data_IF_989304337576
#
_entry.id   IF_989304337576
#
_cell.length_a   1.000
_cell.length_b   1.000
_cell.length_c   1.000
_cell.angle_alpha   90.00
_cell.angle_beta   90.00
_cell.angle_gamma   90.00
#
_symmetry.space_group_name_H-M   'P 1'
#
loop_
_entity.id
_entity.type
_entity.pdbx_description
1 polymer ?
#
# COMPACT_ATOMS: atom_id res chain seq x y z
N UNK A 1 80.29 -12.03 -25.66
CA UNK A 1 79.42 -13.23 -25.43
C UNK A 1 78.05 -12.49 -24.32
N UNK A 2 78.43 -11.30 -23.75
CA UNK A 2 77.37 -11.13 -23.07
C UNK A 2 76.52 -9.57 -23.29
N UNK A 3 76.13 -8.96 -24.60
CA UNK A 3 75.24 -8.25 -25.05
C UNK A 3 74.05 -9.22 -25.80
N UNK A 4 74.04 -10.26 -25.67
CA UNK A 4 72.78 -11.30 -26.61
C UNK A 4 71.68 -11.72 -25.36
N UNK A 5 72.01 -11.67 -24.60
CA UNK A 5 71.16 -12.31 -23.10
C UNK A 5 70.26 -10.96 -22.66
N UNK A 6 70.63 -10.06 -22.88
CA UNK A 6 69.67 -8.93 -22.43
C UNK A 6 69.10 -8.85 -23.52
N UNK A 7 68.86 -9.13 -24.70
CA UNK A 7 68.14 -8.86 -26.06
C UNK A 7 67.12 -9.98 -25.54
N UNK A 8 67.34 -11.16 -25.53
CA UNK A 8 66.12 -12.26 -24.98
C UNK A 8 65.79 -11.77 -23.94
N UNK A 9 65.92 -11.45 -22.54
CA UNK A 9 65.34 -11.37 -21.19
C UNK A 9 64.22 -10.01 -21.63
N UNK A 10 64.75 -9.09 -22.35
CA UNK A 10 63.83 -8.27 -23.02
C UNK A 10 62.38 -8.71 -23.70
N UNK A 11 63.03 -9.22 -24.29
CA UNK A 11 61.86 -10.32 -25.95
C UNK A 11 60.74 -10.88 -24.78
N UNK A 12 61.25 -11.99 -23.60
CA UNK A 12 60.19 -12.56 -22.87
C UNK A 12 59.64 -11.95 -21.84
N UNK A 13 60.26 -10.66 -21.17
CA UNK A 13 58.75 -9.71 -20.64
C UNK A 13 57.74 -9.23 -21.74
N UNK A 14 58.39 -8.78 -22.76
CA UNK A 14 57.18 -8.10 -23.74
C UNK A 14 56.25 -9.02 -24.07
N UNK A 15 56.57 -10.17 -24.61
CA UNK A 15 55.31 -11.64 -24.47
C UNK A 15 54.43 -11.84 -23.12
N UNK A 16 55.04 -11.72 -22.24
CA UNK A 16 54.37 -11.88 -21.09
C UNK A 16 53.42 -11.14 -20.14
N UNK A 17 53.57 -9.79 -21.22
CA UNK A 17 52.79 -8.60 -21.25
C UNK A 17 51.72 -8.71 -21.75
N UNK A 18 51.51 -9.77 -23.05
CA UNK A 18 50.34 -9.72 -23.94
C UNK A 18 49.25 -10.53 -23.86
N UNK A 19 49.45 -11.68 -22.35
CA UNK A 19 48.82 -12.40 -22.18
C UNK A 19 47.80 -12.69 -21.13
N UNK A 20 47.95 -11.14 -20.73
CA UNK A 20 46.83 -10.17 -19.22
C UNK A 20 45.14 -9.88 -19.78
N UNK A 21 45.54 -10.02 -20.94
CA UNK A 21 44.44 -9.47 -21.98
C UNK A 21 43.30 -9.98 -21.82
N UNK A 22 43.09 -10.84 -20.71
CA UNK A 22 41.67 -11.50 -20.08
C UNK A 22 40.54 -10.40 -20.22
N UNK A 23 39.94 -10.85 -20.74
CA UNK A 23 38.33 -10.78 -20.85
C UNK A 23 37.87 -10.68 -19.63
N UNK A 24 38.00 -9.74 -19.32
CA UNK A 24 36.83 -8.90 -18.48
C UNK A 24 35.73 -8.75 -18.52
N UNK A 25 34.93 -9.36 -18.99
CA UNK A 25 33.28 -8.89 -19.43
C UNK A 25 33.41 -7.71 -17.74
N UNK A 26 33.24 -6.79 -18.43
CA UNK A 26 32.90 -5.31 -18.00
C UNK A 26 30.97 -6.33 -17.42
N UNK A 27 30.64 -6.97 -16.14
CA UNK A 27 30.06 -6.21 -15.51
C UNK A 27 29.19 -4.97 -15.67
N UNK A 28 28.61 -4.74 -16.88
CA UNK A 28 28.19 -3.47 -16.47
C UNK A 28 26.76 -3.71 -15.03
N UNK A 29 27.65 -3.57 -13.94
CA UNK A 29 26.49 -3.07 -12.96
C UNK A 29 26.05 -1.85 -13.19
N UNK A 30 25.03 -1.60 -14.05
CA UNK A 30 24.19 -0.73 -13.68
C UNK A 30 23.62 -0.61 -12.54
N UNK A 31 23.86 1.28 -12.15
CA UNK A 31 23.57 1.80 -10.79
C UNK A 31 22.24 1.13 -10.72
N UNK A 32 22.36 0.47 -9.71
CA UNK A 32 20.12 0.47 -8.92
C UNK A 32 19.56 2.10 -9.17
N UNK A 33 18.26 1.71 -9.46
CA UNK A 33 17.85 2.90 -9.28
C UNK A 33 17.00 3.45 -8.15
N UNK A 34 17.32 4.71 -7.71
CA UNK A 34 16.77 4.76 -6.09
C UNK A 34 14.95 5.44 -6.54
N UNK A 35 14.72 4.53 -5.75
CA UNK A 35 13.11 4.86 -5.43
C UNK A 35 13.00 5.10 -4.04
N UNK A 36 12.05 6.40 -3.93
CA UNK A 36 11.07 6.72 -2.52
C UNK A 36 10.11 6.19 -3.05
N UNK A 37 9.54 5.64 -2.11
CA UNK A 37 8.22 4.98 -1.64
C UNK A 37 7.31 5.86 -0.58
N UNK A 38 6.34 6.73 -0.52
CA UNK A 38 5.57 6.87 0.77
C UNK A 38 4.60 6.14 0.72
N UNK A 39 3.95 5.34 2.08
CA UNK A 39 2.94 4.95 2.52
C UNK A 39 2.77 5.83 3.04
N UNK A 40 0.60 5.20 3.26
CA UNK A 40 -0.10 6.09 3.48
C UNK A 40 -0.18 5.30 5.15
N UNK A 41 0.34 4.45 5.71
CA UNK A 41 0.36 4.07 6.92
C UNK A 41 1.42 2.58 6.89
N UNK A 42 2.21 2.44 7.71
CA UNK A 42 2.80 1.08 8.17
C UNK A 42 1.80 0.34 8.95
N UNK A 43 0.86 -0.99 8.11
CA UNK A 43 0.07 -1.87 8.06
C UNK A 43 0.47 -3.19 7.32
N UNK A 44 0.28 -4.76 8.22
CA UNK A 44 0.35 -5.71 7.63
C UNK A 44 -0.87 -6.03 6.34
N UNK A 45 -2.08 -4.73 6.42
CA UNK A 45 -2.76 -4.57 5.10
C UNK A 45 -1.94 -4.56 4.13
N UNK A 46 -0.88 -4.21 3.82
CA UNK A 46 0.24 -4.23 2.71
C UNK A 46 0.97 -5.36 2.54
N UNK A 47 0.93 -6.20 3.25
CA UNK A 47 1.74 -7.64 3.56
C UNK A 47 2.49 -8.50 1.71
N UNK A 48 1.79 -7.79 0.74
CA UNK A 48 2.48 -7.88 -0.38
C UNK A 48 3.71 -7.04 -0.92
N UNK A 49 3.46 -5.95 -0.59
CA UNK A 49 4.26 -4.90 -0.58
C UNK A 49 6.02 -5.09 0.48
N UNK A 50 5.33 -5.67 1.86
CA UNK A 50 6.59 -6.39 2.28
C UNK A 50 7.20 -7.72 2.47
N UNK A 51 6.57 -7.93 1.98
CA UNK A 51 6.90 -9.64 1.21
C UNK A 51 8.49 -9.49 -0.04
N UNK A 52 7.89 -8.63 -1.24
CA UNK A 52 8.60 -8.34 -1.84
C UNK A 52 9.84 -7.33 -1.25
N UNK A 53 10.03 -6.55 -0.31
CA UNK A 53 10.86 -5.75 0.13
C UNK A 53 11.79 -6.70 0.85
N UNK A 54 11.12 -7.83 2.07
CA UNK A 54 12.07 -8.39 2.39
C UNK A 54 12.86 -9.78 1.93
N UNK A 55 11.96 -10.19 0.53
CA UNK A 55 12.52 -11.23 -0.42
C UNK A 55 13.15 -10.89 -1.19
N UNK A 56 13.59 -9.60 -1.13
CA UNK A 56 14.96 -8.84 -2.23
C UNK A 56 14.20 -8.87 -3.40
N UNK A 57 12.65 -8.29 -3.62
CA UNK A 57 12.28 -8.63 -5.69
C UNK A 57 12.73 -7.08 -5.98
N UNK A 58 12.47 -6.21 -5.10
CA UNK A 58 13.19 -4.64 -5.82
C UNK A 58 14.38 -4.83 -5.83
N UNK A 59 15.42 -5.44 -5.41
CA UNK A 59 16.79 -5.47 -5.32
C UNK A 59 16.91 -6.16 -6.92
N UNK A 60 16.32 -7.11 -6.97
CA UNK A 60 16.04 -8.45 -8.31
C UNK A 60 15.87 -7.09 -9.34
N UNK A 61 15.04 -6.71 -9.27
CA UNK A 61 14.61 -5.47 -10.30
C UNK A 61 15.27 -4.40 -10.48
N UNK A 62 16.59 -4.30 -9.68
CA UNK A 62 17.36 -2.99 -10.17
C UNK A 62 16.95 -1.79 -9.50
N UNK A 63 16.10 -1.89 -8.45
CA UNK A 63 15.66 -0.99 -7.40
C UNK A 63 16.15 -0.62 -6.29
N UNK A 64 16.84 0.22 -5.62
CA UNK A 64 17.44 0.51 -4.03
C UNK A 64 16.39 1.37 -3.93
N UNK A 65 14.88 0.95 -3.04
CA UNK A 65 13.87 1.30 -2.44
C UNK A 65 14.12 1.67 -1.23
N UNK A 66 13.79 3.10 -1.03
CA UNK A 66 13.34 3.86 0.35
C UNK A 66 12.21 3.83 0.52
N UNK A 67 11.62 3.12 1.90
CA UNK A 67 10.41 3.43 2.14
C UNK A 67 9.97 4.32 3.59
N UNK A 68 9.45 5.05 3.27
CA UNK A 68 8.66 6.19 4.16
C UNK A 68 7.54 6.32 4.27
N UNK A 69 6.72 6.29 5.53
CA UNK A 69 5.41 6.56 6.08
C UNK A 69 4.71 7.57 6.25
N UNK A 70 4.25 8.05 5.49
CA UNK A 70 3.24 9.50 5.47
C UNK A 70 2.65 9.88 6.51
N UNK A 71 1.63 9.08 7.43
CA UNK A 71 0.41 8.66 7.87
C UNK A 71 -0.55 9.30 7.78
N UNK A 72 -1.24 9.40 6.71
CA UNK A 72 -2.09 9.89 5.86
C UNK A 72 -1.93 10.27 4.36
N UNK A 73 -3.26 10.43 3.86
CA UNK A 73 -3.25 10.11 2.29
C UNK A 73 -3.06 11.82 1.96
N UNK A 74 -3.08 12.86 2.24
CA UNK A 74 -2.78 13.78 2.19
C UNK A 74 -1.54 14.28 2.23
N UNK A 75 -0.72 13.53 3.48
CA UNK A 75 0.85 13.83 3.48
C UNK A 75 1.16 13.15 2.69
N UNK A 76 0.96 11.81 1.84
CA UNK A 76 1.43 10.81 0.78
C UNK A 76 1.35 11.77 -0.31
N UNK A 77 0.16 12.22 -0.63
CA UNK A 77 -0.28 12.95 -1.92
C UNK A 77 0.85 13.99 -1.80
N UNK A 78 0.93 14.89 -0.93
CA UNK A 78 2.09 16.00 -0.91
C UNK A 78 3.57 15.25 -0.79
N UNK A 79 3.86 14.19 -0.38
CA UNK A 79 5.19 14.03 -0.84
C UNK A 79 5.55 13.54 -2.01
N UNK A 80 4.36 12.89 -2.87
CA UNK A 80 4.51 12.29 -4.05
C UNK A 80 4.55 14.13 -5.24
N UNK A 81 3.27 15.10 -4.95
CA UNK A 81 3.23 16.08 -5.78
C UNK A 81 4.46 17.23 -5.49
N UNK A 82 5.03 16.93 -4.34
CA UNK A 82 6.66 18.11 -4.23
C UNK A 82 7.67 17.21 -4.63
N UNK A 83 7.52 16.34 -4.99
CA UNK A 83 8.67 15.47 -5.13
C UNK A 83 9.35 14.88 -4.14
N UNK A 84 9.37 15.18 -2.74
CA UNK A 84 10.34 14.23 -1.60
C UNK A 84 9.89 13.02 -1.34
N UNK A 85 8.93 12.13 -2.54
CA UNK A 85 8.56 10.74 -3.01
C UNK A 85 8.38 10.77 -4.00
N UNK A 86 8.98 9.81 -5.00
CA UNK A 86 8.50 9.30 -5.72
C UNK A 86 7.53 8.71 -6.49
N UNK A 87 6.76 7.51 -5.49
CA UNK A 87 5.61 6.72 -6.10
C UNK A 87 4.87 6.69 -4.54
N UNK A 88 3.83 7.14 -4.48
CA UNK A 88 2.73 7.18 -3.44
C UNK A 88 1.92 5.58 -3.48
N UNK A 89 1.77 5.28 -2.18
CA UNK A 89 1.00 4.37 -1.65
C UNK A 89 -0.11 4.80 -1.21
N UNK A 90 -1.48 4.85 -1.51
CA UNK A 90 -2.45 5.58 -0.77
C UNK A 90 -3.86 4.99 -1.26
N UNK A 91 -4.78 5.65 -0.49
CA UNK A 91 -5.99 5.15 -1.00
C UNK A 91 -6.07 6.40 -2.42
N UNK A 92 -7.07 5.76 -3.51
CA UNK A 92 -7.53 6.37 -4.55
C UNK A 92 -7.66 7.39 -4.57
N UNK A 93 -8.38 7.78 -4.22
CA UNK A 93 -8.88 9.56 -3.46
C UNK A 93 -8.82 10.49 -3.61
N UNK A 94 -7.35 9.93 -3.15
CA UNK A 94 -6.70 11.21 -3.42
C UNK A 94 -6.10 12.11 -4.61
N UNK A 95 -5.82 10.79 -5.43
CA UNK A 95 -5.86 11.42 -6.90
C UNK A 95 -6.87 11.64 -7.16
N UNK A 96 -7.94 11.51 -7.03
CA UNK A 96 -9.37 12.44 -8.03
C UNK A 96 -9.42 13.66 -7.04
N UNK A 97 -9.11 13.85 -5.66
CA UNK A 97 -8.63 14.89 -5.53
C UNK A 97 -8.14 16.10 -6.01
N UNK A 98 -7.08 15.89 -6.20
CA UNK A 98 -5.70 16.24 -6.45
C UNK A 98 -6.05 17.08 -8.01
N UNK A 99 -6.48 16.10 -8.66
CA UNK A 99 -7.06 16.26 -10.19
C UNK A 99 -8.48 17.61 -10.16
N UNK A 100 -9.19 17.21 -9.40
CA UNK A 100 -10.52 17.79 -9.22
C UNK A 100 -10.07 19.16 -8.69
N UNK A 101 -9.19 19.53 -8.06
CA UNK A 101 -8.46 20.73 -8.04
C UNK A 101 -8.26 21.63 -8.97
N UNK A 102 -7.15 21.01 -9.38
CA UNK A 102 -6.57 21.87 -11.06
C UNK A 102 -5.57 21.76 -10.85
N UNK A 103 -4.35 20.25 -10.08
CA UNK A 103 -3.37 20.01 -9.97
C UNK A 103 -2.44 19.75 -12.07
N UNK A 104 -1.73 21.00 -12.23
CA UNK A 104 -1.15 20.84 -13.22
C UNK A 104 -0.09 19.26 -13.58
N UNK A 105 0.63 18.73 -12.66
CA UNK A 105 1.26 17.37 -12.67
C UNK A 105 0.52 16.27 -11.66
N UNK A 106 -0.72 16.08 -12.16
CA UNK A 106 -1.42 15.08 -11.29
C UNK A 106 -0.47 14.05 -11.32
N UNK A 107 -1.28 13.33 -10.09
CA UNK A 107 -0.81 11.94 -10.08
C UNK A 107 -1.73 10.72 -10.49
N UNK A 108 -1.02 9.64 -11.24
CA UNK A 108 -1.78 8.74 -11.98
C UNK A 108 -2.02 7.39 -10.96
N UNK A 109 -2.66 6.46 -11.08
CA UNK A 109 -2.47 5.30 -10.75
C UNK A 109 -2.16 4.25 -11.48
N UNK A 110 -1.16 3.29 -10.86
CA UNK A 110 -0.70 2.77 -12.06
C UNK A 110 -0.42 1.00 -11.73
N UNK A 111 -0.93 0.98 -10.45
CA UNK A 111 -0.98 -0.46 -9.74
C UNK A 111 -1.56 -0.73 -8.61
N UNK A 112 -3.17 -1.23 -8.37
CA UNK A 112 -3.66 -1.55 -7.26
C UNK A 112 -3.46 -2.99 -6.85
N UNK A 113 -2.97 -2.36 -5.44
CA UNK A 113 -2.44 -3.62 -4.13
C UNK A 113 -4.16 -4.42 -3.52
N UNK A 114 -5.09 -3.53 -3.04
CA UNK A 114 -6.15 -4.12 -2.35
C UNK A 114 -7.45 -3.71 -3.04
N UNK A 115 -8.46 -5.12 -2.96
CA UNK A 115 -9.23 -4.86 -3.53
C UNK A 115 -10.74 -4.96 -2.20
N UNK A 116 -10.46 -4.43 -1.04
CA UNK A 116 -11.27 -4.75 -0.02
C UNK A 116 -11.08 -3.90 0.88
N UNK A 117 -12.01 -3.30 1.90
CA UNK A 117 -11.37 -2.32 2.97
C UNK A 117 -10.54 -2.88 3.75
N UNK A 118 -9.43 -2.69 4.53
CA UNK A 118 -8.56 -3.58 5.23
C UNK A 118 -8.83 -3.10 7.30
N UNK A 119 -10.47 -2.20 7.49
CA UNK A 119 -10.54 -1.61 8.90
C UNK A 119 -11.70 -2.49 9.50
N UNK A 120 -11.43 -2.69 10.29
CA UNK A 120 -12.63 -3.38 11.22
C UNK A 120 -13.21 -2.21 11.92
N UNK A 121 -14.77 -2.97 12.42
CA UNK A 121 -15.53 -2.06 13.80
C UNK A 121 -15.21 -3.07 14.95
N UNK A 122 -14.60 -1.97 15.56
CA UNK A 122 -14.16 -2.61 17.18
C UNK A 122 -15.14 -1.78 18.08
N UNK A 123 -15.99 -2.79 18.90
CA UNK A 123 -16.93 -2.11 19.88
C UNK A 123 -16.27 -1.83 21.26
N UNK A 124 -16.93 -1.56 21.73
CA UNK A 124 -15.82 -1.80 23.94
C UNK A 124 -16.47 -2.65 24.51
N UNK A 125 -17.08 -2.79 23.94
CA UNK A 125 -17.95 -4.44 24.92
C UNK A 125 -17.99 -5.54 24.05
N UNK A 126 -18.00 -6.39 24.35
CA UNK A 126 -18.06 -7.95 23.68
C UNK A 126 -19.22 -8.12 23.16
N UNK A 127 -19.74 -8.05 21.84
CA UNK A 127 -20.95 -8.43 21.02
C UNK A 127 -21.26 -9.56 20.14
N UNK A 128 -21.66 -10.70 20.84
CA UNK A 128 -21.29 -12.09 20.03
C UNK A 128 -22.97 -11.75 19.37
N UNK A 129 -23.46 -11.15 19.50
CA UNK A 129 -25.00 -11.05 18.30
C UNK A 129 -24.79 -9.36 17.55
N UNK A 130 -23.70 -8.86 17.34
CA UNK A 130 -23.78 -7.59 16.68
C UNK A 130 -24.67 -7.42 15.06
N UNK A 131 -25.65 -6.21 15.19
CA UNK A 131 -26.36 -6.09 14.14
C UNK A 131 -25.73 -4.41 13.84
N UNK A 132 -25.60 -4.11 12.73
CA UNK A 132 -25.44 -2.81 12.50
C UNK A 132 -26.61 -1.86 13.84
N UNK A 133 -27.73 -1.91 13.79
CA UNK A 133 -28.47 -1.05 14.36
C UNK A 133 -28.18 -0.77 15.84
N UNK A 134 -27.39 -1.50 16.36
CA UNK A 134 -26.48 -1.23 17.80
C UNK A 134 -25.53 -0.25 17.69
N UNK A 135 -25.16 0.72 16.59
CA UNK A 135 -24.91 1.84 16.29
C UNK A 135 -25.52 3.18 16.49
N UNK A 136 -27.50 2.45 16.67
CA UNK A 136 -28.41 3.69 16.65
C UNK A 136 -27.73 4.43 17.85
N UNK A 137 -27.67 5.99 18.11
CA UNK A 137 -27.37 6.59 19.08
C UNK A 137 -26.09 6.33 19.61
N UNK A 138 -25.09 6.21 19.25
CA UNK A 138 -23.98 5.61 19.75
C UNK A 138 -22.59 6.74 18.79
N UNK A 139 -21.71 6.62 19.46
CA UNK A 139 -20.31 7.27 18.84
C UNK A 139 -19.35 6.48 18.69
N UNK A 140 -19.00 6.89 17.24
CA UNK A 140 -17.80 6.10 16.50
C UNK A 140 -16.72 6.80 16.31
N UNK A 141 -15.24 6.66 16.08
CA UNK A 141 -14.05 7.16 16.25
C UNK A 141 -14.11 6.71 14.13
N UNK A 142 -14.26 7.05 13.39
CA UNK A 142 -14.83 7.07 11.95
C UNK A 142 -13.38 7.48 11.74
N UNK A 143 -12.19 8.30 12.19
CA UNK A 143 -11.18 8.88 11.44
C UNK A 143 -11.74 10.27 10.69
N UNK A 144 -10.59 10.48 9.54
CA UNK A 144 -10.70 11.69 8.49
C UNK A 144 -12.06 12.01 7.88
N UNK A 145 -12.39 12.51 7.86
CA UNK A 145 -13.10 12.94 6.96
C UNK A 145 -12.56 12.69 5.58
N UNK A 146 -13.52 12.39 4.66
CA UNK A 146 -12.94 12.31 3.04
C UNK A 146 -12.00 11.48 2.95
N UNK A 147 -11.60 10.38 4.06
CA UNK A 147 -10.89 9.52 3.84
C UNK A 147 -11.35 8.35 3.33
N UNK A 148 -10.74 7.17 3.11
CA UNK A 148 -11.46 6.24 2.54
C UNK A 148 -11.87 4.97 3.78
N UNK A 149 -11.21 5.16 5.03
CA UNK A 149 -12.23 4.73 6.40
C UNK A 149 -13.10 5.28 6.22
N UNK A 150 -13.29 6.44 6.76
CA UNK A 150 -14.66 7.14 7.06
C UNK A 150 -15.34 6.55 5.90
N UNK A 151 -15.01 6.88 4.93
CA UNK A 151 -16.52 6.92 3.21
C UNK A 151 -17.04 5.87 3.51
N UNK A 152 -15.86 4.54 3.71
CA UNK A 152 -15.95 2.92 3.07
C UNK A 152 -17.36 3.03 4.47
N UNK A 153 -16.91 3.34 5.88
CA UNK A 153 -17.65 3.31 6.94
C UNK A 153 -19.22 3.59 6.57
N UNK A 154 -19.48 4.85 6.39
CA UNK A 154 -20.63 5.72 6.05
C UNK A 154 -21.16 4.99 4.60
N UNK A 155 -20.69 4.46 4.00
CA UNK A 155 -20.73 3.87 2.75
C UNK A 155 -21.93 2.27 2.99
N UNK A 156 -21.08 1.62 4.12
CA UNK A 156 -21.48 0.58 4.62
C UNK A 156 -23.00 0.90 5.40
N UNK A 157 -23.19 1.80 6.06
CA UNK A 157 -23.78 2.34 6.51
C UNK A 157 -25.37 2.60 6.38
N UNK A 158 -25.34 3.16 5.09
CA UNK A 158 -26.36 3.17 4.05
C UNK A 158 -26.73 1.99 3.39
N UNK A 159 -25.72 1.36 2.91
CA UNK A 159 -26.33 -0.21 2.70
C UNK A 159 -26.80 -0.98 3.62
N UNK A 160 -26.97 -0.41 4.90
CA UNK A 160 -27.72 -1.37 5.99
C UNK A 160 -28.62 0.09 6.85
N UNK A 161 -28.96 0.95 5.61
CA UNK A 161 -30.50 1.86 6.34
C UNK A 161 -29.98 2.35 7.05
N UNK A 162 -28.85 2.55 7.59
CA UNK A 162 -28.57 3.60 8.95
C UNK A 162 -27.92 4.84 7.90
N UNK A 163 -28.32 6.12 8.70
CA UNK A 163 -28.22 7.35 8.11
C UNK A 163 -26.66 7.73 8.72
N UNK A 164 -26.08 8.39 8.25
CA UNK A 164 -24.69 8.55 9.21
C UNK A 164 -24.58 9.82 9.86
N UNK A 165 -25.71 10.72 9.26
CA UNK A 165 -25.92 12.40 10.16
C UNK A 165 -26.99 12.49 11.11
N UNK A 166 -27.66 11.16 11.33
CA UNK A 166 -29.01 11.15 11.98
C UNK A 166 -28.88 9.93 13.34
N UNK A 167 -28.87 8.40 12.62
CA UNK A 167 -28.24 7.46 13.36
C UNK A 167 -27.44 7.11 14.37
N UNK A 168 -26.54 7.73 14.52
CA UNK A 168 -25.11 7.93 15.11
C UNK A 168 -23.91 9.16 15.29
N UNK A 169 -23.37 9.04 16.02
CA UNK A 169 -21.69 10.32 15.56
C UNK A 169 -21.05 10.02 15.62
N UNK A 170 -20.29 10.01 14.41
CA UNK A 170 -19.04 9.66 13.79
C UNK A 170 -18.21 11.01 14.06
N UNK A 171 -17.11 10.94 14.83
CA UNK A 171 -16.09 11.56 15.29
C UNK A 171 -15.01 11.60 14.67
N UNK A 172 -15.09 12.58 13.31
CA UNK A 172 -13.74 12.74 12.51
C UNK A 172 -12.67 13.41 12.54
N UNK A 173 -12.75 14.21 14.13
CA UNK A 173 -11.77 15.48 14.22
C UNK A 173 -10.48 14.19 14.49
N UNK A 174 -10.13 12.88 14.70
CA UNK A 174 -8.99 12.21 15.24
C UNK A 174 -8.27 11.74 14.37
N UNK A 175 -7.18 12.21 14.19
CA UNK A 175 -5.92 11.64 13.14
C UNK A 175 -6.04 9.53 12.87
N UNK A 176 -6.31 9.36 11.85
CA UNK A 176 -6.22 7.38 11.60
C UNK A 176 -5.06 6.88 12.24
N UNK A 177 -3.82 7.36 12.93
CA UNK A 177 -2.70 6.79 13.76
C UNK A 177 -2.90 6.98 14.90
N UNK A 178 -4.21 7.42 15.66
CA UNK A 178 -4.46 8.04 17.02
C UNK A 178 -5.79 7.53 17.27
N UNK A 179 -6.56 6.52 16.67
CA UNK A 179 -7.86 5.91 16.86
C UNK A 179 -8.14 5.49 17.98
N UNK A 180 -7.15 4.48 17.60
CA UNK A 180 -6.75 2.99 19.02
C UNK A 180 -6.32 3.77 20.48
N UNK A 181 -5.46 4.55 20.28
CA UNK A 181 -4.92 5.10 21.17
C UNK A 181 -6.13 6.09 22.06
N UNK A 182 -6.67 7.15 21.42
CA UNK A 182 -8.10 7.86 21.63
C UNK A 182 -9.25 6.53 21.98
N UNK A 183 -9.76 5.64 21.47
CA UNK A 183 -10.32 4.81 22.08
C UNK A 183 -9.92 4.03 23.47
N UNK A 184 -9.30 3.22 23.35
CA UNK A 184 -8.41 2.36 24.69
C UNK A 184 -8.54 4.06 26.13
N UNK A 185 -8.51 5.25 25.82
CA UNK A 185 -8.35 5.76 26.68
C UNK A 185 -10.01 6.59 26.90
N UNK A 186 -10.32 5.72 26.27
CA UNK A 186 -12.37 5.84 26.42
C UNK A 186 -12.96 6.68 26.10
N UNK A 187 -12.62 6.95 24.69
CA UNK A 187 -13.24 8.04 23.70
C UNK A 187 -13.85 7.29 22.50
N UNK A 188 -15.71 7.34 22.49
CA UNK A 188 -16.01 6.39 21.73
C UNK A 188 -16.70 5.37 22.29
N UNK A 189 -17.94 5.23 21.72
CA UNK A 189 -18.32 3.47 21.99
C UNK A 189 -17.56 2.41 20.91
N UNK A 190 -17.60 3.03 19.86
CA UNK A 190 -16.54 1.74 18.83
C UNK A 190 -15.83 3.52 18.04
N UNK A 191 -15.28 2.41 17.13
CA UNK A 191 -13.93 2.43 16.73
C UNK A 191 -13.34 1.97 15.03
N UNK A 192 -13.37 2.73 14.03
CA UNK A 192 -12.70 2.00 13.01
C UNK A 192 -11.33 2.11 13.07
N UNK A 193 -10.92 0.77 12.68
CA UNK A 193 -9.27 0.53 12.83
C UNK A 193 -8.93 0.00 12.01
N UNK A 194 -7.27 -0.26 11.74
CA UNK A 194 -7.13 -1.41 10.64
C UNK A 194 -5.66 -2.07 11.93
N UNK A 195 -5.53 -3.02 11.19
CA UNK A 195 -4.13 -4.19 11.79
C UNK A 195 -2.82 -3.11 12.00
N UNK A 196 -2.35 -3.09 13.01
CA UNK A 196 -2.51 -3.81 14.01
C UNK A 196 -3.48 -3.56 15.01
N UNK A 197 -4.04 -2.47 14.94
CA UNK A 197 -4.94 -1.59 16.23
C UNK A 197 -5.80 -2.43 16.93
N UNK A 198 -6.89 -3.23 15.85
CA UNK A 198 -8.13 -3.65 15.86
C UNK A 198 -7.23 -5.19 16.89
N UNK A 199 -6.36 -5.90 16.40
CA UNK A 199 -5.97 -6.92 17.51
C UNK A 199 -5.18 -6.32 18.71
N UNK A 200 -4.77 -4.97 18.76
CA UNK A 200 -3.62 -4.51 20.10
C UNK A 200 -5.35 -4.36 21.03
N UNK A 201 -6.15 -3.68 20.65
CA UNK A 201 -7.36 -3.68 21.11
C UNK A 201 -8.15 -4.64 21.87
N UNK A 202 -8.04 -5.87 21.02
CA UNK A 202 -8.54 -7.26 21.29
C UNK A 202 -7.37 -7.48 22.58
N UNK A 203 -6.03 -7.72 22.25
CA UNK A 203 -5.30 -8.34 23.12
C UNK A 203 -5.39 -7.58 24.39
N UNK A 204 -5.52 -6.52 24.79
CA UNK A 204 -5.59 -5.34 25.73
C UNK A 204 -7.04 -5.76 26.55
N UNK A 205 -7.80 -6.26 26.19
CA UNK A 205 -9.17 -6.50 26.79
C UNK A 205 -9.83 -4.82 26.60
N UNK A 206 -9.24 -4.23 25.51
CA UNK A 206 -9.93 -2.58 25.62
C UNK A 206 -11.09 -2.29 24.22
N UNK A 207 -10.82 -3.30 23.69
CA UNK A 207 -12.06 -3.60 22.17
C UNK A 207 -12.28 -5.22 21.94
N UNK A 208 -13.37 -4.94 20.92
CA UNK A 208 -13.46 -6.58 20.38
C UNK A 208 -14.17 -6.26 18.89
N UNK A 209 -13.53 -6.98 18.25
CA UNK A 209 -13.78 -6.78 16.57
C UNK A 209 -15.19 -7.70 16.48
N UNK A 210 -16.03 -6.64 16.03
CA UNK A 210 -17.17 -6.97 15.68
C UNK A 210 -17.69 -6.82 13.98
N UNK A 211 -17.05 -6.25 13.23
CA UNK A 211 -17.35 -6.43 11.73
C UNK A 211 -16.01 -6.84 11.67
N UNK A 212 -15.76 -6.81 10.16
CA UNK A 212 -14.86 -6.53 9.05
C UNK A 212 -15.58 -5.71 7.90
N UNK A 213 -14.87 -4.73 7.89
CA UNK A 213 -15.62 -3.19 6.62
C UNK A 213 -15.49 -3.87 5.28
N UNK A 214 -13.88 -4.62 5.69
CA UNK A 214 -14.03 -5.11 3.84
C UNK A 214 -14.99 -6.20 3.80
N UNK A 215 -15.30 -7.26 4.17
CA UNK A 215 -16.76 -8.27 4.04
C UNK A 215 -17.67 -7.45 3.89
N UNK A 216 -17.73 -6.18 4.73
CA UNK A 216 -19.65 -5.83 4.13
C UNK A 216 -19.50 -4.60 3.44
N UNK A 217 -18.43 -4.20 2.83
CA UNK A 217 -18.36 -3.04 1.79
C UNK A 217 -18.17 -4.10 0.44
N UNK A 218 -17.76 -5.46 0.59
CA UNK A 218 -17.97 -5.66 -0.68
C UNK A 218 -15.88 -5.46 -1.64
N UNK A 219 -15.78 -5.93 -2.92
CA UNK A 219 -14.82 -5.32 -3.56
C UNK A 219 -14.88 -3.42 -3.69
N UNK A 220 -14.01 -3.18 -3.34
CA UNK A 220 -13.56 -1.53 -2.90
C UNK A 220 -12.07 -1.40 -3.36
N UNK A 221 -12.00 -0.50 -4.53
CA UNK A 221 -10.72 -0.39 -4.56
C UNK A 221 -10.03 0.56 -3.50
N UNK A 222 -9.14 -0.13 -3.05
CA UNK A 222 -8.69 0.75 -1.52
C UNK A 222 -7.51 1.13 -1.79
N UNK A 223 -6.52 0.55 -1.74
CA UNK A 223 -5.30 0.86 -2.02
C UNK A 223 -4.45 0.78 -3.69
N UNK A 224 -3.90 2.02 -3.95
CA UNK A 224 -2.86 2.22 -5.25
C UNK A 224 -1.62 2.70 -5.29
N UNK A 225 -0.88 2.17 -6.22
CA UNK A 225 0.29 2.70 -6.53
C UNK A 225 0.06 3.94 -7.42
N UNK A 226 0.43 5.38 -7.21
CA UNK A 226 0.47 6.33 -8.17
C UNK A 226 1.77 7.21 -8.25
N UNK A 227 1.93 8.09 -8.55
CA UNK A 227 2.72 8.98 -9.16
C UNK A 227 2.76 9.72 -10.12
N UNK A 228 3.68 10.81 -10.13
CA UNK A 228 3.15 12.26 -10.94
C UNK A 228 3.48 11.54 -12.34
N UNK A 229 2.45 12.29 -13.28
CA UNK A 229 2.09 12.00 -14.86
C UNK A 229 3.59 12.07 -15.83
N UNK A 230 4.43 13.49 -15.21
CA UNK A 230 5.85 13.52 -15.30
C UNK A 230 7.11 12.35 -14.87
N UNK A 231 6.79 11.71 -14.14
CA UNK A 231 7.64 10.71 -13.35
C UNK A 231 7.69 9.55 -13.96
N UNK A 232 6.22 9.11 -14.76
CA UNK A 232 5.89 8.18 -15.41
C UNK A 232 5.99 7.95 -16.79
N UNK A 233 6.32 9.50 -17.40
CA UNK A 233 6.42 9.24 -18.34
C UNK A 233 8.39 9.46 -18.56
N UNK A 234 9.24 9.69 -17.22
CA UNK A 234 11.04 9.95 -17.41
C UNK A 234 11.35 8.23 -17.02
N UNK A 235 10.75 8.23 -16.11
CA UNK A 235 11.03 6.99 -15.48
C UNK A 235 9.57 5.76 -15.78
N UNK A 236 9.81 5.46 -16.98
CA UNK A 236 8.53 4.52 -17.86
C UNK A 236 9.17 2.75 -17.07
N UNK A 237 11.12 2.64 -16.92
CA UNK A 237 11.33 1.66 -16.89
C UNK A 237 11.58 1.21 -15.69
N UNK A 238 11.88 2.06 -14.28
CA UNK A 238 11.94 1.62 -13.13
C UNK A 238 10.58 1.53 -12.37
N UNK A 239 9.76 2.26 -13.20
CA UNK A 239 8.11 1.85 -13.05
C UNK A 239 7.75 0.84 -13.19
N UNK A 240 8.37 -0.15 -14.72
CA UNK A 240 7.81 -1.25 -14.69
C UNK A 240 8.86 -2.43 -13.51
N UNK A 241 10.00 -2.31 -13.77
CA UNK A 241 10.79 -3.08 -12.68
C UNK A 241 9.81 -2.84 -10.98
N UNK A 242 9.08 -1.75 -10.93
CA UNK A 242 8.67 -1.50 -9.38
C UNK A 242 7.28 -2.37 -9.87
N UNK A 243 6.54 -2.38 -10.51
CA UNK A 243 5.63 -3.38 -10.73
C UNK A 243 5.95 -4.60 -10.71
N UNK A 244 6.94 -4.86 -11.74
CA UNK A 244 7.53 -6.50 -11.51
C UNK A 244 7.52 -6.91 -10.36
N UNK A 245 8.59 -6.37 -9.39
CA UNK A 245 8.65 -6.58 -8.00
C UNK A 245 7.73 -6.95 -7.09
N UNK A 246 6.39 -6.04 -7.09
CA UNK A 246 5.50 -6.18 -6.51
C UNK A 246 4.39 -7.59 -6.68
N UNK A 247 4.48 -7.87 -8.35
CA UNK A 247 3.89 -8.88 -8.87
C UNK A 247 4.51 -10.10 -8.15
N UNK A 248 5.63 -10.13 -8.14
CA UNK A 248 6.25 -11.27 -7.15
C UNK A 248 5.81 -11.10 -5.76
N UNK A 249 6.18 -10.18 -4.84
CA UNK A 249 5.52 -10.31 -3.31
C UNK A 249 3.75 -10.80 -3.77
N UNK A 250 2.78 -9.88 -4.66
CA UNK A 250 1.59 -10.63 -4.96
C UNK A 250 1.42 -11.80 -4.74
N UNK A 251 2.34 -13.05 -5.76
CA UNK A 251 2.36 -14.29 -5.81
C UNK A 251 2.92 -15.12 -4.80
N UNK A 252 4.14 -14.59 -3.73
CA UNK A 252 4.13 -14.85 -3.03
C UNK A 252 3.10 -15.07 -1.53
N UNK A 253 2.61 -14.01 -1.70
CA UNK A 253 0.89 -13.71 -0.61
C UNK A 253 -0.24 -14.80 -0.88
N UNK A 254 -0.31 -14.97 -2.09
CA UNK A 254 -1.37 -15.65 -2.52
C UNK A 254 -1.16 -17.26 -2.88
N UNK A 255 0.15 -17.80 -2.90
CA UNK A 255 0.92 -18.75 -2.88
C UNK A 255 1.59 -19.70 -1.46
N UNK A 256 1.78 -19.02 -0.53
CA UNK A 256 2.27 -19.29 0.78
C UNK A 256 1.08 -19.37 1.83
N UNK A 257 1.37 -19.86 2.99
CA UNK A 257 0.78 -20.09 4.29
C UNK A 257 1.02 -18.59 5.04
N UNK A 258 -0.20 -18.52 5.74
CA UNK A 258 -0.49 -17.06 6.53
C UNK A 258 0.98 -17.27 7.49
N UNK A 259 1.74 -18.39 8.09
CA UNK A 259 2.81 -18.63 8.85
C UNK A 259 3.78 -18.15 8.03
N UNK A 260 4.00 -18.79 7.11
CA UNK A 260 4.97 -18.34 6.03
C UNK A 260 5.24 -17.05 5.68
N UNK A 261 3.72 -16.47 5.24
CA UNK A 261 4.22 -14.57 5.30
C UNK A 261 4.42 -14.01 6.30
N UNK A 262 3.60 -14.34 7.75
CA UNK A 262 4.45 -13.78 8.76
C UNK A 262 5.55 -14.09 8.98
N UNK A 263 6.49 -14.67 8.95
CA UNK A 263 7.89 -14.75 8.75
C UNK A 263 8.64 -13.85 8.41
N UNK A 264 8.17 -14.20 6.57
CA UNK A 264 9.16 -13.18 5.65
C UNK A 264 8.74 -11.54 6.22
N UNK A 265 7.47 -11.31 6.55
CA UNK A 265 7.36 -9.87 7.04
C UNK A 265 7.51 -9.39 8.27
N UNK A 266 8.24 -10.50 9.33
CA UNK A 266 8.08 -9.75 10.56
C UNK A 266 8.85 -8.83 10.83
N UNK A 267 10.39 -8.68 9.77
CA UNK A 267 11.35 -7.78 10.12
C UNK A 267 10.67 -6.26 10.28
N UNK A 268 9.45 -6.15 9.42
CA UNK A 268 8.95 -5.18 9.06
C UNK A 268 7.96 -4.80 10.10
N UNK A 269 7.95 -5.40 11.27
CA UNK A 269 6.82 -5.17 12.43
C UNK A 269 7.30 -6.07 13.75
N UNK A 270 8.56 -5.40 13.71
CA UNK A 270 9.49 -6.10 14.98
C UNK A 270 8.70 -5.57 16.81
N UNK A 271 7.78 -4.79 16.30
CA UNK A 271 6.78 -4.88 18.17
C UNK A 271 5.88 -5.20 18.31
N UNK A 272 5.47 -6.15 17.00
CA UNK A 272 4.24 -7.39 17.27
C UNK A 272 4.85 -8.81 16.84
N UNK A 273 4.37 -9.20 18.11
CA UNK A 273 4.58 -10.90 17.97
C UNK A 273 4.39 -11.76 16.70
N UNK A 274 4.69 -12.22 16.17
CA UNK A 274 4.77 -13.59 15.01
C UNK A 274 3.13 -13.88 15.25
N UNK A 275 2.53 -14.71 15.81
CA UNK A 275 1.49 -15.35 16.34
C UNK A 275 0.03 -14.49 16.03
N UNK A 276 0.45 -12.53 16.67
CA UNK A 276 -0.26 -11.34 15.98
C UNK A 276 -0.24 -11.22 14.44
N UNK A 277 0.75 -11.29 14.01
CA UNK A 277 1.28 -11.00 12.54
C UNK A 277 0.73 -12.23 11.89
N UNK A 278 0.55 -13.82 12.52
CA UNK A 278 0.21 -14.49 11.63
C UNK A 278 -1.69 -14.68 11.59
N UNK A 279 -2.35 -14.17 12.86
CA UNK A 279 -3.58 -14.21 12.56
C UNK A 279 -4.02 -12.79 11.61
N UNK A 280 -3.40 -12.02 11.96
CA UNK A 280 -4.03 -10.57 10.98
C UNK A 280 -3.19 -10.94 9.71
N UNK A 281 -2.37 -11.28 9.27
CA UNK A 281 -2.24 -11.89 8.12
C UNK A 281 -3.81 -13.07 7.31
N UNK A 282 -3.64 -14.11 8.40
CA UNK A 282 -5.08 -14.72 7.83
C UNK A 282 -6.09 -14.06 7.56
N UNK A 283 -6.44 -13.85 8.84
CA UNK A 283 -7.98 -12.65 8.27
C UNK A 283 -7.71 -11.27 7.53
N UNK A 284 -6.93 -10.97 7.00
CA UNK A 284 -6.76 -10.51 5.67
C UNK A 284 -6.72 -11.53 4.11
N UNK A 285 -6.02 -12.41 4.61
CA UNK A 285 -6.53 -13.33 3.39
C UNK A 285 -7.91 -13.84 2.97
N UNK A 286 -8.34 -14.17 4.36
CA UNK A 286 -9.59 -14.98 4.60
C UNK A 286 -10.60 -14.19 3.78
N UNK A 287 -10.45 -12.94 3.99
CA UNK A 287 -11.33 -11.73 3.07
C UNK A 287 -10.88 -11.64 1.98
N UNK A 288 -10.21 -12.21 1.00
CA UNK A 288 -9.85 -11.94 -0.07
C UNK A 288 -9.34 -10.54 -0.51
N UNK A 289 -8.45 -9.82 0.81
CA UNK A 289 -7.77 -8.53 0.27
C UNK A 289 -6.88 -8.15 -0.65
N UNK A 290 -6.03 -8.44 -1.09
CA UNK A 290 -5.42 -8.24 -2.17
C UNK A 290 -5.37 -8.79 -3.64
N UNK A 291 -5.43 -8.20 -4.70
CA UNK A 291 -5.62 -8.79 -6.05
C UNK A 291 -4.76 -9.56 -6.34
N UNK A 292 -4.97 -10.36 -7.31
CA UNK A 292 -3.94 -11.23 -8.15
C UNK A 292 -3.39 -10.69 -9.41
N UNK A 293 -3.80 -9.70 -9.25
CA UNK A 293 -2.64 -9.00 -10.70
C UNK A 293 -2.62 -7.72 -11.03
N UNK A 294 -2.64 -7.08 -9.85
CA UNK A 294 -2.40 -5.33 -9.59
C UNK A 294 -3.10 -4.30 -10.48
N UNK A 295 -3.86 -4.81 -11.58
CA UNK A 295 -4.76 -3.98 -12.14
C UNK A 295 -5.65 -3.56 -11.84
N UNK A 296 -5.83 -1.98 -11.81
CA UNK A 296 -6.78 -1.08 -11.17
C UNK A 296 -7.95 -0.66 -12.87
N UNK A 297 -9.05 -1.95 -12.27
CA UNK A 297 -10.09 -1.79 -13.69
C UNK A 297 -10.76 -0.73 -13.56
N UNK A 298 -11.66 -0.46 -14.80
CA UNK A 298 -12.29 0.63 -14.93
C UNK A 298 -13.69 0.99 -14.01
N UNK A 299 -14.11 0.24 -13.71
CA UNK A 299 -15.54 -0.76 -13.31
C UNK A 299 -15.16 -0.31 -11.37
N UNK A 300 -14.11 -0.69 -11.35
CA UNK A 300 -13.87 -0.35 -9.58
C UNK A 300 -13.28 1.08 -9.40
N UNK A 301 -12.55 1.78 -10.25
CA UNK A 301 -12.58 3.12 -10.26
C UNK A 301 -13.54 4.11 -10.54
N UNK A 302 -14.50 3.99 -11.15
CA UNK A 302 -16.34 4.16 -11.41
C UNK A 302 -16.69 3.81 -9.91
N UNK A 303 -16.40 2.93 -9.22
CA UNK A 303 -17.41 2.58 -8.15
C UNK A 303 -16.57 3.55 -6.82
N UNK A 304 -15.31 3.83 -7.01
CA UNK A 304 -15.17 4.54 -6.27
C UNK A 304 -15.56 5.77 -6.24
N UNK A 305 -15.63 6.44 -7.51
CA UNK A 305 -16.29 8.01 -7.60
C UNK A 305 -17.69 7.96 -7.19
N UNK A 306 -18.63 6.61 -7.65
CA UNK A 306 -19.67 7.00 -6.92
C UNK A 306 -19.99 7.18 -5.67
N UNK A 307 -18.92 6.28 -4.86
CA UNK A 307 -18.67 6.46 -3.25
C UNK A 307 -18.36 8.16 -2.62
N UNK A 308 -17.25 8.33 -3.51
CA UNK A 308 -17.09 10.04 -3.43
C UNK A 308 -18.61 10.85 -3.74
N UNK A 309 -19.10 10.35 -4.95
CA UNK A 309 -19.97 11.24 -5.23
C UNK A 309 -21.14 11.32 -3.54
N UNK A 310 -21.68 9.77 -3.53
CA UNK A 310 -22.44 9.79 -2.33
C UNK A 310 -22.20 9.96 -0.85
N UNK A 311 -21.00 10.60 -0.29
CA UNK A 311 -20.41 10.79 0.69
C UNK A 311 -20.61 12.37 0.43
N UNK A 312 -20.50 12.94 -0.49
CA UNK A 312 -20.49 14.58 -0.96
C UNK A 312 -19.13 14.99 -1.14
N UNK A 313 -18.23 14.30 -1.43
CA UNK A 313 -16.73 14.29 -1.47
C UNK A 313 -16.27 14.88 -2.66
N UNK A 314 -16.86 14.51 -3.70
CA UNK A 314 -16.77 14.41 -5.37
C UNK A 314 -17.81 15.62 -5.91
N UNK A 315 -18.36 16.32 -6.61
CA UNK A 315 -19.22 17.04 -7.47
C UNK A 315 -19.58 15.92 -8.64
N UNK A 316 -19.16 15.76 -9.56
CA UNK A 316 -18.89 15.30 -10.80
C UNK A 316 -17.96 14.64 -11.01
N UNK A 317 -17.98 13.02 -11.72
CA UNK A 317 -16.97 12.17 -12.36
C UNK A 317 -15.65 12.48 -13.11
N UNK A 318 -14.57 12.39 -12.92
CA UNK A 318 -13.53 12.41 -13.82
C UNK A 318 -13.30 11.01 -14.36
N UNK A 319 -12.64 11.87 -15.38
CA UNK A 319 -12.35 10.57 -16.80
C UNK A 319 -11.31 9.49 -16.01
N UNK A 320 -11.42 8.34 -15.97
CA UNK A 320 -10.63 6.95 -15.58
C UNK A 320 -9.35 7.44 -16.29
N UNK A 321 -9.27 7.89 -17.80
CA UNK A 321 -8.18 7.28 -18.67
C UNK A 321 -6.88 8.55 -18.14
N UNK A 322 -7.35 9.67 -17.38
CA UNK A 322 -6.77 10.50 -17.14
C UNK A 322 -5.86 9.91 -15.40
N UNK A 323 -6.63 9.23 -14.98
CA UNK A 323 -6.28 9.30 -13.25
C UNK A 323 -5.42 7.82 -13.59
N UNK A 324 -5.74 6.66 -14.19
CA UNK A 324 -5.73 5.17 -14.15
C UNK A 324 -4.43 5.31 -15.22
N UNK A 325 -3.51 4.55 -15.44
CA UNK A 325 -3.09 3.74 -16.41
C UNK A 325 -2.68 2.02 -15.52
N UNK A 326 -2.92 1.20 -16.69
CA UNK A 326 -2.90 -0.44 -16.75
C UNK A 326 -1.36 -0.75 -17.59
N UNK A 327 -0.64 -0.17 -18.22
CA UNK A 327 0.34 0.02 -18.84
C UNK A 327 1.41 -1.12 -18.44
N UNK A 328 1.54 -1.07 -16.93
CA UNK A 328 2.78 -1.86 -15.78
C UNK A 328 1.88 -2.97 -16.17
N UNK A 329 0.72 -3.05 -15.96
CA UNK A 329 0.00 -4.28 -15.02
C UNK A 329 -0.28 -5.07 -15.91
N UNK A 330 -0.73 -5.01 -17.17
CA UNK A 330 -1.27 -5.75 -18.64
C UNK A 330 -0.10 -6.56 -18.84
N UNK A 331 -0.59 -8.26 -19.14
CA UNK A 331 -0.03 -9.19 -19.66
C UNK A 331 0.60 -8.20 -20.92
N UNK A 332 2.21 -7.93 -21.11
CA UNK A 332 2.36 -7.96 -22.55
C UNK A 332 2.93 -8.98 -23.78
N UNK A 333 1.81 -9.17 -24.52
CA UNK A 333 1.32 -9.88 -25.26
C UNK A 333 2.96 -10.21 -26.19
#
# INVERSE_FOLDING_TARGET
MKKSWKKIAAALLAAAMLLTSGCGKKENTEEAARVTLNEVAHSIFYAPQYAAIELGYFKEEGIDLTLVTGFGADKTLTAVVSGDADIGFMGSEASIYAYSQGASDYVINFAQLTQRAGNFLVAREEMPAFTWDDLKGKKVLGGRKGGMPEMVFEYILRQKELDPAKDLSIDQSIDFGSTAAAFSGGAGDFTVEFEPGATSLEKEGKGYVVASLGVESGYIPYTAYCARESYLKEQEETVQHFVNALKKGMVYVNTHTPEEIAKTIQPQFQETELDVITRIVRRYAEQDTWKSDLNFEKESFELLQDLLLDAGELKEKVPYEKLVTTKYTEKQK
#
